data_IF_966715828204
#
_entry.id   IF_966715828204
#
_cell.length_a   1.000
_cell.length_b   1.000
_cell.length_c   1.000
_cell.angle_alpha   90.00
_cell.angle_beta   90.00
_cell.angle_gamma   90.00
#
_symmetry.space_group_name_H-M   'P 1'
#
loop_
_entity.id
_entity.type
_entity.pdbx_description
1 polymer ?
#
# COMPACT_ATOMS: atom_id res chain seq x y z
N UNK A 1 4.17 68.09 -3.32
CA UNK A 1 4.63 66.69 -2.73
C UNK A 1 3.59 65.59 -2.63
N UNK A 2 3.61 64.47 -3.63
CA UNK A 2 1.90 63.47 -3.42
C UNK A 2 2.26 61.99 -4.16
N UNK A 3 3.76 61.66 -4.82
CA UNK A 3 4.08 60.81 -5.78
C UNK A 3 4.79 59.79 -4.93
N UNK A 4 5.06 59.83 -3.71
CA UNK A 4 6.09 58.72 -3.42
C UNK A 4 5.80 57.81 -2.26
N UNK A 5 4.11 57.76 -2.18
CA UNK A 5 3.38 56.48 -1.62
C UNK A 5 2.77 55.42 -2.27
N UNK A 6 2.65 55.55 -3.71
CA UNK A 6 1.85 54.55 -4.37
C UNK A 6 2.77 53.27 -4.63
N UNK A 7 4.25 53.52 -4.95
CA UNK A 7 4.58 52.64 -5.41
C UNK A 7 5.12 51.64 -3.82
N UNK A 8 5.25 51.97 -2.80
CA UNK A 8 5.01 51.14 -1.89
C UNK A 8 4.47 50.19 -1.41
N UNK A 9 2.81 50.16 -2.04
CA UNK A 9 1.68 50.08 -1.33
C UNK A 9 1.54 48.73 -2.57
N UNK A 10 2.68 48.51 -3.45
CA UNK A 10 1.95 47.69 -4.60
C UNK A 10 3.15 46.68 -4.36
N UNK A 11 4.37 46.66 -3.60
CA UNK A 11 5.28 46.25 -3.24
C UNK A 11 5.23 45.29 -2.10
N UNK A 12 4.16 45.37 -1.39
CA UNK A 12 3.66 44.42 -0.13
C UNK A 12 2.67 43.67 -0.29
N UNK A 13 1.92 43.81 -1.37
CA UNK A 13 0.73 42.83 -1.79
C UNK A 13 1.07 41.93 -2.92
N UNK A 14 2.58 42.06 -3.60
CA UNK A 14 3.20 40.91 -4.37
C UNK A 14 3.82 39.19 -3.40
N UNK A 15 3.98 40.23 -1.76
CA UNK A 15 4.70 38.95 -1.01
C UNK A 15 3.68 38.40 -0.01
N UNK A 16 2.53 38.52 -0.40
CA UNK A 16 0.99 37.59 0.03
C UNK A 16 0.92 36.36 -0.33
N UNK A 17 1.67 35.85 -1.50
CA UNK A 17 0.98 35.03 -2.67
C UNK A 17 1.83 33.52 -2.43
N UNK A 18 3.23 33.39 -1.75
CA UNK A 18 3.84 32.38 -1.45
C UNK A 18 3.75 31.53 -0.27
N UNK A 19 2.89 31.82 0.83
CA UNK A 19 3.03 30.90 1.90
C UNK A 19 1.58 29.82 1.49
N UNK A 20 1.84 29.00 0.34
CA UNK A 20 0.74 27.99 0.05
C UNK A 20 1.48 26.93 1.42
N UNK A 21 0.52 27.27 2.21
CA UNK A 21 0.83 26.20 3.36
C UNK A 21 0.64 24.69 2.82
N UNK A 22 2.29 24.23 2.89
CA UNK A 22 2.20 22.98 2.10
C UNK A 22 1.28 21.88 3.50
N UNK A 23 0.57 22.05 3.39
CA UNK A 23 -0.02 20.75 4.11
C UNK A 23 -0.09 19.82 3.15
N UNK A 24 1.03 18.37 3.38
CA UNK A 24 1.43 17.79 2.62
C UNK A 24 0.04 16.85 1.86
N UNK A 25 -0.49 17.02 0.68
CA UNK A 25 -1.39 16.40 0.19
C UNK A 25 -1.09 14.78 0.36
N UNK A 26 -1.87 13.88 0.22
CA UNK A 26 -1.78 12.83 0.29
C UNK A 26 -0.91 12.24 -0.97
N UNK A 27 -1.46 12.44 -2.03
CA UNK A 27 -0.50 12.51 -3.67
C UNK A 27 0.85 12.58 -3.79
N UNK A 28 1.26 13.47 -2.71
CA UNK A 28 2.76 13.74 -2.40
C UNK A 28 3.88 13.42 -1.35
N UNK A 29 3.27 11.93 -0.90
CA UNK A 29 3.40 11.05 0.22
C UNK A 29 3.51 9.73 -1.09
N UNK A 30 4.68 9.64 -1.19
CA UNK A 30 5.41 8.25 -2.48
C UNK A 30 6.26 7.74 -1.73
N UNK A 31 5.77 6.42 -1.87
CA UNK A 31 6.78 5.48 -1.19
C UNK A 31 8.50 5.00 -2.41
N UNK A 32 9.41 4.61 -1.90
CA UNK A 32 10.44 4.40 -3.36
C UNK A 32 9.57 3.51 -3.93
N UNK A 33 10.33 3.96 -5.38
CA UNK A 33 9.51 3.42 -6.66
C UNK A 33 10.25 1.58 -6.84
N UNK A 34 11.58 2.03 -6.17
CA UNK A 34 12.33 0.50 -6.05
C UNK A 34 12.90 0.20 -5.08
N UNK A 35 12.02 -1.01 -4.32
CA UNK A 35 12.38 -1.41 -2.84
C UNK A 35 12.71 -2.83 -2.63
N UNK A 36 13.24 -2.89 -1.35
CA UNK A 36 12.94 -4.03 -0.73
C UNK A 36 12.74 -4.14 0.66
N UNK A 37 12.14 -5.42 1.22
CA UNK A 37 11.97 -5.51 2.66
C UNK A 37 11.50 -6.70 2.73
N UNK A 38 11.82 -7.39 4.25
CA UNK A 38 11.26 -8.75 4.52
C UNK A 38 9.74 -7.96 5.15
N UNK A 39 8.95 -8.74 5.19
CA UNK A 39 7.31 -8.25 5.40
C UNK A 39 7.18 -9.49 6.41
N UNK A 40 6.65 -9.32 7.34
CA UNK A 40 5.94 -10.12 8.44
C UNK A 40 4.52 -10.35 8.52
N UNK A 41 4.02 -11.06 8.42
CA UNK A 41 2.21 -11.30 8.54
C UNK A 41 2.26 -11.61 9.81
N UNK A 42 1.59 -10.88 10.55
CA UNK A 42 1.08 -10.79 12.08
C UNK A 42 0.29 -12.12 12.13
N UNK A 43 -0.89 -12.45 11.42
CA UNK A 43 -1.95 -13.28 11.67
C UNK A 43 -0.83 -14.97 10.91
N UNK A 44 -0.76 -14.94 10.16
CA UNK A 44 0.01 -16.08 9.71
C UNK A 44 1.17 -16.60 10.32
N UNK A 45 2.02 -15.38 11.19
CA UNK A 45 3.34 -16.01 11.98
C UNK A 45 3.97 -16.27 10.68
N UNK A 46 4.36 -15.49 9.88
CA UNK A 46 5.00 -16.18 8.25
C UNK A 46 5.90 -14.19 8.05
N UNK A 47 7.02 -14.89 7.48
CA UNK A 47 7.60 -14.03 6.70
C UNK A 47 7.77 -14.17 5.33
N UNK A 48 7.88 -13.43 4.95
CA UNK A 48 8.14 -13.05 3.20
C UNK A 48 9.11 -11.81 2.86
N UNK A 49 10.06 -12.43 2.10
CA UNK A 49 10.82 -11.45 1.31
C UNK A 49 9.81 -11.20 0.31
N UNK A 50 9.68 -9.37 0.06
CA UNK A 50 8.93 -8.81 -1.13
C UNK A 50 10.01 -7.61 -1.41
N UNK A 51 9.74 -7.50 -3.19
CA UNK A 51 10.44 -6.25 -3.82
C UNK A 51 9.37 -5.66 -4.41
N UNK A 52 9.98 -4.56 -4.91
CA UNK A 52 8.97 -4.04 -6.41
C UNK A 52 9.70 -2.82 -7.14
N UNK A 53 9.99 -3.08 -8.44
CA UNK A 53 10.68 -1.93 -9.48
C UNK A 53 9.23 -1.45 -10.26
N UNK A 54 8.94 -0.24 -9.69
CA UNK A 54 7.68 0.19 -10.49
C UNK A 54 7.81 0.08 -11.94
N UNK A 55 9.49 1.19 -12.23
CA UNK A 55 9.94 1.32 -13.22
C UNK A 55 9.73 0.23 -14.52
N UNK A 56 10.25 -0.76 -13.71
CA UNK A 56 10.02 -2.04 -14.58
C UNK A 56 8.61 -2.60 -14.43
N UNK A 57 7.50 -2.04 -13.54
CA UNK A 57 5.86 -2.70 -13.36
C UNK A 57 5.97 -3.63 -12.95
N UNK A 58 7.23 -4.61 -12.06
CA UNK A 58 7.47 -5.67 -11.54
C UNK A 58 7.24 -6.01 -9.90
N UNK A 59 6.81 -6.78 -9.25
CA UNK A 59 6.84 -6.93 -8.25
C UNK A 59 6.99 -8.61 -7.65
N UNK A 60 7.46 -8.62 -6.59
CA UNK A 60 8.53 -10.13 -5.89
C UNK A 60 8.13 -10.36 -4.81
N UNK A 61 7.66 -11.86 -4.61
CA UNK A 61 7.45 -12.01 -3.20
C UNK A 61 8.42 -13.96 -3.31
N UNK A 62 8.86 -13.35 -2.55
CA UNK A 62 9.95 -15.13 -1.57
C UNK A 62 9.33 -15.31 -0.67
N UNK A 63 8.68 -16.95 -0.55
CA UNK A 63 8.22 -17.48 0.70
C UNK A 63 8.85 -18.84 0.61
N UNK A 64 9.41 -19.14 1.70
CA UNK A 64 10.13 -21.23 1.90
C UNK A 64 10.59 -21.54 0.27
N UNK A 65 11.67 -20.70 -0.51
CA UNK A 65 12.49 -20.55 -1.87
C UNK A 65 11.50 -20.50 -2.74
N UNK A 66 10.22 -20.71 -2.53
CA UNK A 66 9.23 -19.96 -3.79
C UNK A 66 9.33 -18.23 -4.16
N UNK A 67 9.53 -18.42 -5.50
CA UNK A 67 9.47 -16.99 -5.83
C UNK A 67 8.49 -16.69 -6.91
N UNK A 68 7.62 -15.81 -6.42
CA UNK A 68 6.16 -15.14 -7.05
C UNK A 68 6.78 -13.87 -7.71
N UNK A 69 6.66 -13.91 -8.63
CA UNK A 69 6.71 -12.69 -9.67
C UNK A 69 5.77 -12.51 -10.66
N UNK A 70 4.94 -11.11 -10.25
CA UNK A 70 4.07 -10.38 -11.08
C UNK A 70 4.54 -9.64 -11.81
N UNK A 71 4.52 -9.67 -13.22
CA UNK A 71 4.27 -8.94 -14.11
C UNK A 71 3.33 -7.41 -14.20
N UNK A 72 2.95 -6.53 -13.77
CA UNK A 72 1.96 -6.05 -13.37
C UNK A 72 1.28 -5.36 -15.17
N UNK A 73 2.78 -4.61 -16.30
CA UNK A 73 2.42 -4.56 -17.33
C UNK A 73 1.59 -5.45 -18.08
N UNK A 74 2.21 -7.28 -17.72
CA UNK A 74 1.49 -7.96 -19.00
C UNK A 74 0.47 -8.74 -17.86
N UNK A 75 0.32 -8.21 -16.75
CA UNK A 75 -0.90 -9.17 -15.76
C UNK A 75 -0.98 -10.32 -15.43
N UNK A 76 0.39 -11.00 -15.53
CA UNK A 76 1.13 -12.52 -15.65
C UNK A 76 1.38 -12.69 -14.53
N UNK A 77 1.51 -13.63 -13.72
CA UNK A 77 2.05 -14.22 -12.80
C UNK A 77 2.79 -15.07 -12.61
N UNK A 78 3.92 -15.62 -12.48
CA UNK A 78 5.10 -16.79 -12.32
C UNK A 78 5.56 -16.96 -11.06
N UNK A 79 5.21 -18.17 -10.94
CA UNK A 79 5.07 -18.91 -9.62
C UNK A 79 6.93 -20.08 -9.89
N UNK A 80 7.98 -19.73 -9.45
CA UNK A 80 8.97 -20.05 -9.76
C UNK A 80 9.56 -20.81 -8.49
N UNK A 81 9.63 -22.45 -8.32
CA UNK A 81 10.17 -22.95 -7.39
C UNK A 81 11.41 -23.28 -7.76
N UNK A 82 12.17 -23.31 -9.08
CA UNK A 82 13.37 -23.80 -9.70
C UNK A 82 13.51 -23.06 -11.04
N UNK A 83 14.74 -22.94 -11.46
CA UNK A 83 14.80 -22.88 -12.79
C UNK A 83 13.90 -23.46 -14.08
N UNK A 84 13.45 -24.85 -13.61
CA UNK A 84 13.32 -25.45 -15.12
C UNK A 84 11.61 -25.98 -14.25
N UNK A 85 11.29 -25.39 -12.90
CA UNK A 85 10.18 -25.66 -12.07
C UNK A 85 9.09 -24.24 -11.74
N UNK A 86 8.29 -24.28 -12.87
CA UNK A 86 7.95 -22.67 -12.93
C UNK A 86 6.62 -23.02 -13.40
N UNK A 87 5.65 -21.97 -13.03
CA UNK A 87 4.16 -22.23 -13.62
C UNK A 87 4.02 -20.39 -14.08
N UNK A 88 3.31 -20.96 -14.70
CA UNK A 88 2.66 -19.16 -15.49
C UNK A 88 1.36 -18.97 -15.30
N UNK A 89 0.44 -18.27 -14.62
CA UNK A 89 -1.01 -18.10 -14.31
C UNK A 89 -1.39 -16.62 -14.72
N UNK A 90 -2.37 -16.44 -15.26
CA UNK A 90 -3.40 -15.38 -15.64
C UNK A 90 -3.30 -15.15 -14.34
N UNK A 91 -3.15 -13.51 -14.05
CA UNK A 91 -3.40 -12.75 -12.62
C UNK A 91 -4.46 -12.50 -12.33
N UNK A 92 -5.19 -13.33 -11.66
CA UNK A 92 -6.48 -13.68 -10.77
C UNK A 92 -6.86 -12.56 -9.53
N UNK A 93 -5.94 -12.45 -8.71
CA UNK A 93 -5.61 -11.71 -7.51
C UNK A 93 -5.59 -10.05 -7.79
N UNK A 94 -6.15 -9.03 -7.08
CA UNK A 94 -5.49 -8.30 -7.18
C UNK A 94 -4.53 -7.79 -6.62
N UNK A 95 -3.67 -6.71 -7.81
CA UNK A 95 -2.14 -6.54 -7.45
C UNK A 95 -1.69 -6.27 -5.85
N UNK A 96 -0.85 -6.90 -5.83
CA UNK A 96 -1.01 -6.65 -3.72
C UNK A 96 -0.27 -5.36 -3.78
N UNK A 97 0.29 -4.66 -4.43
CA UNK A 97 1.16 -3.11 -4.18
C UNK A 97 0.20 -2.04 -4.41
N UNK A 98 -0.82 -1.23 -3.55
CA UNK A 98 -2.41 -1.08 -3.97
C UNK A 98 -1.71 0.50 -4.26
N UNK A 99 -1.04 1.13 -4.79
CA UNK A 99 -0.46 2.16 -4.51
C UNK A 99 1.06 2.44 -4.73
N UNK A 100 1.78 3.44 -5.80
CA UNK A 100 2.98 3.75 -5.06
C UNK A 100 3.19 5.80 -4.31
N UNK A 101 2.08 6.27 -4.54
CA UNK A 101 1.82 7.02 -3.53
C UNK A 101 -0.10 7.17 -3.02
N UNK A 102 0.02 7.98 -2.03
CA UNK A 102 -0.99 7.42 -1.43
C UNK A 102 -2.33 8.27 -2.55
N UNK A 103 -3.46 7.73 -2.49
CA UNK A 103 -4.39 8.21 -2.85
C UNK A 103 -5.22 9.48 -2.63
N UNK A 104 -5.79 10.28 -3.35
CA UNK A 104 -6.03 11.64 -2.75
C UNK A 104 -7.08 11.71 -1.63
N UNK A 105 -7.87 10.25 -1.87
CA UNK A 105 -9.12 10.34 -0.70
C UNK A 105 -7.92 9.92 0.28
N UNK A 106 -6.94 9.40 0.79
CA UNK A 106 -6.33 9.04 2.07
C UNK A 106 -6.59 10.50 3.37
N UNK A 107 -6.05 9.90 4.17
CA UNK A 107 -6.48 10.89 5.47
C UNK A 107 -5.39 10.58 6.58
N UNK A 108 -4.77 11.99 6.53
CA UNK A 108 -3.77 11.86 8.05
C UNK A 108 -4.59 11.57 8.57
N UNK A 109 -4.31 10.39 9.83
CA UNK A 109 -4.74 10.28 11.01
C UNK A 109 -3.85 10.94 11.99
N UNK A 110 -1.98 10.57 12.02
CA UNK A 110 -1.49 11.00 13.11
C UNK A 110 0.27 11.09 12.24
N UNK A 111 0.44 12.33 12.49
CA UNK A 111 2.25 12.90 11.76
C UNK A 111 3.02 12.84 13.22
N UNK A 112 2.92 12.93 14.89
CA UNK A 112 3.83 12.40 15.72
C UNK A 112 3.86 11.59 16.13
N UNK A 113 3.47 10.25 15.42
CA UNK A 113 4.10 9.00 15.65
C UNK A 113 5.81 8.72 15.86
N UNK A 114 6.07 8.11 16.90
CA UNK A 114 7.37 7.28 16.61
C UNK A 114 7.40 5.50 16.82
N UNK A 115 8.08 5.22 16.21
CA UNK A 115 8.24 3.61 16.10
C UNK A 115 9.83 3.04 17.50
N UNK A 116 9.53 2.36 18.05
CA UNK A 116 10.84 2.76 18.66
C UNK A 116 10.43 3.30 20.55
N UNK A 117 11.71 3.24 20.95
CA UNK A 117 12.23 4.25 22.15
C UNK A 117 12.81 5.16 21.75
N UNK A 118 12.85 6.43 22.66
CA UNK A 118 14.51 6.99 22.73
C UNK A 118 15.17 7.50 21.91
N UNK A 119 16.65 7.71 22.21
CA UNK A 119 17.27 8.24 20.87
C UNK A 119 16.90 7.65 18.83
N UNK A 120 16.51 6.23 19.70
CA UNK A 120 16.86 5.84 18.39
C UNK A 120 14.97 5.65 17.49
N UNK A 121 14.01 6.41 18.48
CA UNK A 121 12.74 6.33 17.99
C UNK A 121 12.56 7.29 16.39
N UNK A 122 12.11 5.93 15.37
CA UNK A 122 11.81 6.14 13.78
C UNK A 122 10.55 6.94 13.72
N UNK A 123 10.55 8.44 13.71
CA UNK A 123 9.06 9.46 13.58
C UNK A 123 8.45 8.87 12.03
N UNK A 124 7.11 8.44 12.39
CA UNK A 124 6.26 7.69 11.59
C UNK A 124 4.69 8.65 11.70
N UNK A 125 4.23 8.45 10.47
CA UNK A 125 3.23 8.81 10.37
C UNK A 125 1.88 7.95 10.16
N UNK A 126 0.34 7.96 10.54
CA UNK A 126 -0.25 7.10 10.35
C UNK A 126 -1.88 7.52 8.93
N UNK A 127 -1.72 6.76 8.28
CA UNK A 127 -3.12 6.92 7.23
C UNK A 127 -3.98 6.34 6.99
N UNK A 128 -5.05 6.43 7.27
CA UNK A 128 -6.20 5.30 7.11
C UNK A 128 -6.41 5.94 5.36
N UNK A 129 -6.83 4.90 5.04
CA UNK A 129 -7.38 4.75 3.01
C UNK A 129 -8.61 3.79 3.33
N UNK A 130 -9.98 4.63 3.01
CA UNK A 130 -11.22 4.13 2.78
C UNK A 130 -10.95 3.73 1.41
N UNK A 131 -11.49 1.81 1.55
CA UNK A 131 -11.83 1.53 -0.08
C UNK A 131 -13.67 1.12 0.35
N UNK A 132 -14.29 1.05 -1.82
CA UNK A 132 -14.95 1.26 -1.60
C UNK A 132 -15.97 -0.03 -1.02
N UNK A 133 -15.36 -1.29 -0.49
CA UNK A 133 -15.87 -2.09 -0.14
C UNK A 133 -16.49 -2.09 2.26
N UNK A 134 -16.23 -1.02 2.51
CA UNK A 134 -16.59 -0.07 3.34
C UNK A 134 -15.50 -0.60 4.58
N UNK A 135 -14.36 -1.31 3.88
CA UNK A 135 -13.41 -1.91 4.55
C UNK A 135 -12.28 -0.21 4.73
N UNK A 136 -11.38 -0.80 5.57
CA UNK A 136 -10.17 0.98 6.01
C UNK A 136 -8.60 -0.12 5.63
N UNK A 137 -7.89 0.32 4.70
CA UNK A 137 -6.47 0.36 5.23
C UNK A 137 -5.71 1.33 5.98
N UNK A 138 -4.91 0.92 7.21
CA UNK A 138 -3.75 1.64 8.10
C UNK A 138 -2.57 1.43 7.52
N UNK A 139 -1.95 2.59 6.85
CA UNK A 139 -0.48 2.70 6.29
C UNK A 139 -0.13 3.64 7.62
N UNK A 140 1.24 2.93 7.78
CA UNK A 140 2.04 3.63 8.79
C UNK A 140 3.52 3.68 7.65
N UNK A 141 3.87 5.26 7.58
CA UNK A 141 5.21 5.19 6.45
C UNK A 141 6.09 6.32 7.63
N UNK A 142 7.24 5.70 6.97
CA UNK A 142 8.10 6.83 7.85
C UNK A 142 7.85 8.36 6.94
N UNK A 143 8.38 9.37 8.46
CA UNK A 143 7.85 11.14 8.05
C UNK A 143 8.35 11.70 7.16
N UNK A 144 10.10 10.80 7.29
CA UNK A 144 10.96 11.39 5.94
C UNK A 144 11.22 10.58 4.99
N UNK A 145 11.31 11.57 3.61
CA UNK A 145 11.36 10.95 2.30
C UNK A 145 12.61 10.12 2.33
N UNK A 146 13.04 9.15 1.32
CA UNK A 146 11.63 8.27 0.89
C UNK A 146 10.56 7.48 1.55
N UNK A 147 9.70 7.67 1.84
CA UNK A 147 8.78 7.26 2.73
C UNK A 147 8.31 5.52 2.98
N UNK A 148 8.89 5.30 3.23
CA UNK A 148 9.60 3.66 3.71
C UNK A 148 7.83 3.16 4.31
N UNK A 149 7.07 2.14 3.82
CA UNK A 149 6.55 1.31 4.91
C UNK A 149 6.78 0.46 5.84
N UNK A 150 6.31 1.09 7.18
CA UNK A 150 6.69 0.79 8.15
C UNK A 150 5.56 -0.71 8.70
N UNK A 151 4.37 -0.54 8.20
CA UNK A 151 3.02 -1.09 8.49
C UNK A 151 2.09 -0.81 8.18
N UNK A 152 1.28 -2.03 7.32
CA UNK A 152 0.17 -1.81 6.86
C UNK A 152 -1.04 -2.74 7.18
N UNK A 153 -1.74 -2.54 7.56
CA UNK A 153 -3.04 -3.31 8.08
C UNK A 153 -4.33 -3.41 7.38
N UNK A 154 -5.03 -3.98 6.86
CA UNK A 154 -6.28 -3.80 6.47
C UNK A 154 -7.39 -4.54 7.35
N UNK A 155 -8.29 -3.47 8.06
CA UNK A 155 -9.34 -4.41 8.73
C UNK A 155 -10.78 -3.71 7.78
N UNK A 156 -11.87 -5.17 7.55
CA UNK A 156 -13.37 -5.05 6.93
C UNK A 156 -13.93 -4.52 8.39
N UNK A 157 -14.65 -3.43 8.04
CA UNK A 157 -15.52 -3.03 9.38
C UNK A 157 -16.24 -4.50 9.36
N UNK A 158 -16.61 -4.60 10.82
CA UNK A 158 -17.30 -6.15 10.90
C UNK A 158 -18.35 -6.67 10.42
N UNK A 159 -18.54 -7.84 10.42
CA UNK A 159 -19.44 -8.42 8.93
C UNK A 159 -20.95 -7.84 9.12
N UNK A 160 -21.26 -7.59 8.27
CA UNK A 160 -22.66 -7.03 7.49
C UNK A 160 -23.21 -8.25 7.33
N UNK A 161 -24.05 -8.65 8.80
CA UNK A 161 -25.22 -10.21 8.41
C UNK A 161 -26.42 -9.52 7.63
N UNK A 162 -26.15 -10.08 6.66
CA UNK A 162 -26.93 -10.03 5.47
C UNK A 162 -27.67 -11.53 5.53
N UNK A 163 -28.84 -10.74 6.36
CA UNK A 163 -30.16 -11.69 5.48
C UNK A 163 -30.86 -11.98 4.42
N UNK A 164 -30.60 -13.23 3.91
CA UNK A 164 -31.47 -13.60 2.62
C UNK A 164 -32.92 -13.87 3.02
N UNK A 165 -34.08 -13.28 2.70
CA UNK A 165 -35.26 -14.64 2.87
C UNK A 165 -35.62 -14.83 1.77
N UNK A 166 -35.40 -16.07 1.50
CA UNK A 166 -36.10 -17.01 0.08
C UNK A 166 -37.25 -17.83 0.81
N UNK A 167 -38.86 -17.59 -0.17
CA UNK A 167 -39.70 -18.18 0.12
C UNK A 167 -39.83 -19.39 -0.77
N UNK A 168 -40.23 -20.56 -0.17
CA UNK A 168 -40.25 -21.72 -1.14
C UNK A 168 -41.30 -21.99 -1.86
N UNK A 169 -42.11 -23.13 -2.58
CA UNK A 169 -42.64 -22.81 -3.51
C UNK A 169 -44.16 -23.01 -2.37
N UNK A 170 -44.08 -23.70 -1.38
CA UNK A 170 -44.77 -24.35 -0.29
C UNK A 170 -45.49 -22.97 0.56
N UNK A 171 -44.67 -21.70 0.60
CA UNK A 171 -45.10 -20.86 1.39
C UNK A 171 -43.95 -20.26 2.43
N UNK A 172 -43.36 -21.84 2.83
CA UNK A 172 -42.05 -21.50 3.89
C UNK A 172 -40.90 -20.40 3.46
N UNK A 173 -41.09 -19.97 4.67
CA UNK A 173 -39.61 -18.68 4.43
C UNK A 173 -38.48 -19.10 4.64
N UNK A 174 -37.54 -19.26 3.82
CA UNK A 174 -36.47 -19.99 4.51
C UNK A 174 -35.17 -18.58 4.76
N UNK A 175 -34.83 -18.23 5.86
CA UNK A 175 -33.81 -16.88 6.33
C UNK A 175 -31.85 -17.67 6.53
N UNK A 176 -31.72 -17.15 5.50
CA UNK A 176 -29.95 -17.59 5.85
C UNK A 176 -29.29 -16.15 5.93
N UNK A 177 -28.60 -16.56 7.00
CA UNK A 177 -27.89 -15.47 7.57
C UNK A 177 -26.52 -15.76 7.34
N UNK A 178 -25.49 -15.05 6.23
CA UNK A 178 -23.86 -15.70 6.06
C UNK A 178 -23.41 -14.22 6.82
N UNK A 179 -22.36 -14.76 7.45
CA UNK A 179 -21.42 -14.02 8.52
C UNK A 179 -20.07 -14.29 8.12
N UNK A 180 -19.90 -13.18 6.89
CA UNK A 180 -18.45 -13.01 6.14
C UNK A 180 -17.35 -12.15 7.32
N UNK A 181 -16.80 -12.91 7.99
CA UNK A 181 -15.55 -12.89 8.78
C UNK A 181 -14.33 -12.41 7.57
N UNK A 182 -13.82 -11.42 7.05
CA UNK A 182 -12.98 -10.99 6.76
C UNK A 182 -12.27 -11.04 7.63
N UNK A 183 -10.92 -12.08 7.34
CA UNK A 183 -9.73 -11.71 8.38
C UNK A 183 -9.37 -10.26 7.93
N UNK A 184 -8.79 -9.44 8.73
CA UNK A 184 -7.77 -8.36 8.41
C UNK A 184 -6.56 -9.04 8.23
N UNK A 185 -5.39 -7.84 7.36
CA UNK A 185 -4.10 -8.38 7.47
C UNK A 185 -3.61 -7.68 7.97
N UNK A 186 -2.18 -7.83 8.46
CA UNK A 186 -1.36 -6.96 9.14
C UNK A 186 0.15 -7.22 8.99
N UNK A 187 0.45 -6.62 8.18
CA UNK A 187 2.12 -6.68 7.34
C UNK A 187 3.05 -5.52 7.94
N UNK A 188 3.89 -5.89 9.03
CA UNK A 188 5.08 -5.18 9.26
C UNK A 188 6.11 -5.38 8.26
N UNK A 189 6.85 -3.97 8.23
CA UNK A 189 7.68 -4.26 7.15
C UNK A 189 9.03 -3.98 8.42
N UNK A 190 10.09 -4.92 7.27
CA UNK A 190 11.72 -4.80 8.17
C UNK A 190 12.63 -5.30 7.48
N UNK A 191 13.70 -4.41 7.71
CA UNK A 191 14.99 -4.41 7.04
C UNK A 191 14.83 -3.43 5.36
N UNK A 192 14.39 -2.38 5.21
CA UNK A 192 14.12 -1.84 3.96
C UNK A 192 15.43 -1.48 3.38
N UNK A 193 15.05 -1.72 2.12
CA UNK A 193 16.56 -1.22 1.30
C UNK A 193 15.66 -1.16 -0.03
N UNK A 194 16.01 0.65 -0.28
CA UNK A 194 16.05 1.35 -1.40
C UNK A 194 16.59 1.13 -2.88
N UNK A 195 17.36 -0.36 -2.62
CA UNK A 195 17.75 -0.97 -4.06
C UNK A 195 17.24 -2.37 -3.62
N UNK A 196 17.05 -3.31 -5.18
CA UNK A 196 16.76 -4.46 -4.91
C UNK A 196 17.66 -5.60 -5.87
N UNK A 197 17.66 -6.78 -5.34
CA UNK A 197 18.88 -7.78 -5.95
C UNK A 197 18.42 -7.58 -7.48
N UNK A 198 18.78 -6.96 -8.81
CA UNK A 198 17.99 -7.68 -9.97
C UNK A 198 17.39 -9.08 -10.38
N UNK A 199 18.52 -10.30 -9.62
CA UNK A 199 18.04 -11.44 -9.92
C UNK A 199 17.01 -12.09 -9.23
N UNK A 200 15.73 -11.12 -8.61
CA UNK A 200 14.63 -11.23 -8.03
C UNK A 200 13.48 -10.78 -9.12
N UNK A 201 14.06 -10.46 -9.72
CA UNK A 201 13.23 -10.21 -11.36
C UNK A 201 13.08 -10.99 -12.24
N UNK A 202 13.93 -11.62 -12.33
CA UNK A 202 14.33 -12.48 -13.45
C UNK A 202 13.30 -13.95 -13.57
N UNK A 203 12.29 -13.88 -14.55
CA UNK A 203 11.42 -14.78 -15.33
C UNK A 203 12.64 -16.57 -15.67
N UNK A 204 12.70 -17.00 -15.34
CA UNK A 204 13.50 -18.10 -16.81
C UNK A 204 12.58 -18.27 -17.95
N UNK A 205 13.08 -18.25 -18.74
CA UNK A 205 12.71 -18.76 -20.38
C UNK A 205 11.71 -20.08 -20.25
N UNK A 206 11.78 -21.08 -19.31
CA UNK A 206 11.06 -21.90 -19.34
C UNK A 206 9.76 -22.01 -18.53
N UNK A 207 9.11 -20.59 -18.38
CA UNK A 207 7.99 -19.77 -17.76
C UNK A 207 7.53 -18.80 -18.70
N UNK A 208 8.01 -18.79 -20.17
CA UNK A 208 7.81 -18.33 -20.93
C UNK A 208 7.07 -18.59 -22.66
N UNK A 209 7.29 -20.42 -22.76
CA UNK A 209 6.74 -21.29 -23.40
C UNK A 209 5.41 -21.69 -23.20
#
# INVERSE_FOLDING_TARGET
MLRMNVVLLCLTTALAQVVSVTAQGPPAVCMPEVFQATVYDIYKNASVLVAWDIQRNLTVSVAEGVRHVFDLHKNENYLIKSPNDCVKTGSTEGNPLPFLCLPGSAKLVNDKLTSGFGGDALPVQLWDLELPSNATIKVVLTSQQPHVPVLISSASRPPVTTTSSTTLPDGTVLNTSETNVALGLTMLFTNPHTSVDPQLFHVPLTCLI
#
